data_IF_937962363280
#
_entry.id   IF_937962363280
#
_cell.length_a   1.000
_cell.length_b   1.000
_cell.length_c   1.000
_cell.angle_alpha   90.00
_cell.angle_beta   90.00
_cell.angle_gamma   90.00
#
_symmetry.space_group_name_H-M   'P 1'
#
loop_
_entity.id
_entity.type
_entity.pdbx_description
1 polymer ?
#
# COMPACT_ATOMS: atom_id res chain seq x y z
N UNK A 1 -18.72 56.43 10.57
CA UNK A 1 -18.41 55.22 9.84
C UNK A 1 -16.51 55.06 10.11
N UNK A 2 -16.33 54.43 11.10
CA UNK A 2 -14.48 54.33 11.50
C UNK A 2 -14.18 52.97 10.55
N UNK A 3 -13.18 53.46 9.93
CA UNK A 3 -12.53 51.97 8.79
C UNK A 3 -11.56 50.92 9.72
N UNK A 4 -12.32 49.77 9.87
CA UNK A 4 -11.16 48.99 10.96
C UNK A 4 -9.81 48.79 9.78
N UNK A 5 -8.83 49.28 10.73
CA UNK A 5 -7.37 49.16 10.62
C UNK A 5 -6.86 47.99 10.58
N UNK A 6 -6.37 47.70 9.66
CA UNK A 6 -5.88 46.16 9.44
C UNK A 6 -4.80 45.99 10.51
N UNK A 7 -5.04 45.19 11.58
CA UNK A 7 -3.90 45.25 12.27
C UNK A 7 -2.63 44.44 12.10
N UNK A 8 -2.00 45.35 11.49
CA UNK A 8 -0.37 44.86 10.83
C UNK A 8 0.10 44.08 11.85
N UNK A 9 0.01 42.94 11.40
CA UNK A 9 0.82 41.16 12.06
C UNK A 9 2.01 41.77 12.25
N UNK A 10 2.76 42.59 13.72
CA UNK A 10 3.95 42.59 13.74
C UNK A 10 5.23 41.12 12.99
N UNK A 11 5.53 41.83 11.78
CA UNK A 11 6.73 40.28 11.64
C UNK A 11 7.15 40.36 12.69
N UNK A 12 7.89 39.11 13.01
CA UNK A 12 8.81 38.30 13.83
C UNK A 12 10.07 39.00 13.21
N UNK A 13 10.81 39.80 14.31
CA UNK A 13 12.16 39.78 14.11
C UNK A 13 12.98 38.46 14.34
N UNK A 14 14.36 39.27 13.49
CA UNK A 14 15.22 38.12 12.37
C UNK A 14 15.29 36.93 13.65
N UNK A 15 15.74 37.03 14.83
CA UNK A 15 15.93 36.40 15.72
C UNK A 15 14.39 35.08 15.23
N UNK A 16 13.94 35.44 15.83
CA UNK A 16 12.59 34.83 15.78
C UNK A 16 12.05 34.36 14.28
N UNK A 17 12.39 34.47 13.76
CA UNK A 17 12.18 33.95 12.02
C UNK A 17 13.42 33.06 12.18
N UNK A 18 14.90 33.13 12.32
CA UNK A 18 15.81 31.88 12.11
C UNK A 18 15.21 30.93 13.38
N UNK A 19 14.41 31.33 14.86
CA UNK A 19 14.42 30.06 15.72
C UNK A 19 12.50 29.23 14.91
N UNK A 20 11.98 29.88 14.34
CA UNK A 20 10.84 29.59 13.80
C UNK A 20 11.06 28.65 12.11
N UNK A 21 12.30 29.13 11.33
CA UNK A 21 12.81 28.79 10.28
C UNK A 21 13.58 27.02 10.88
N UNK A 22 14.12 27.37 12.09
CA UNK A 22 14.86 26.06 12.95
C UNK A 22 14.12 24.94 13.29
N UNK A 23 12.96 25.49 13.37
CA UNK A 23 12.05 24.25 13.76
C UNK A 23 11.31 23.82 12.89
N UNK A 24 10.79 24.71 12.08
CA UNK A 24 10.14 24.10 10.86
C UNK A 24 10.62 23.18 9.69
N UNK A 25 12.11 23.50 9.54
CA UNK A 25 12.85 22.39 9.18
C UNK A 25 13.24 21.55 10.05
N UNK A 26 13.72 21.32 11.29
CA UNK A 26 13.46 20.05 11.53
C UNK A 26 12.50 19.27 11.64
N UNK A 27 11.26 19.93 12.05
CA UNK A 27 9.80 19.29 11.67
C UNK A 27 9.40 18.56 10.22
N UNK A 28 9.93 19.20 9.35
CA UNK A 28 9.82 18.61 7.86
C UNK A 28 10.73 17.62 7.93
N UNK A 29 11.93 17.97 8.21
CA UNK A 29 12.77 16.61 8.14
C UNK A 29 12.39 15.28 8.33
N UNK A 30 12.01 15.84 10.30
CA UNK A 30 11.78 14.40 10.74
C UNK A 30 10.30 13.71 10.24
N UNK A 31 9.20 14.41 9.83
CA UNK A 31 8.46 14.19 8.88
C UNK A 31 8.82 13.18 7.53
N UNK A 32 9.40 14.12 7.07
CA UNK A 32 9.35 13.96 4.89
C UNK A 32 10.66 12.61 5.01
N UNK A 33 11.45 12.45 5.93
CA UNK A 33 12.58 11.98 5.40
C UNK A 33 12.39 10.46 5.27
N UNK A 34 11.26 9.11 6.40
CA UNK A 34 10.66 8.44 5.74
C UNK A 34 10.17 8.31 4.94
N UNK A 35 9.18 9.21 4.43
CA UNK A 35 8.58 9.14 3.50
C UNK A 35 9.18 9.27 1.48
N UNK A 36 10.23 10.07 1.74
CA UNK A 36 11.52 10.07 0.71
C UNK A 36 12.18 8.78 0.58
N UNK A 37 12.91 8.52 1.67
CA UNK A 37 13.32 6.92 1.73
C UNK A 37 12.03 5.60 0.88
N UNK A 38 11.07 6.03 1.86
CA UNK A 38 9.98 5.12 0.87
C UNK A 38 9.49 5.04 -0.30
N UNK A 39 9.42 6.08 -0.63
CA UNK A 39 9.34 6.52 -2.30
C UNK A 39 10.83 5.95 -3.04
N UNK A 40 11.82 6.06 -2.66
CA UNK A 40 12.67 5.44 -3.36
C UNK A 40 12.50 3.65 -3.66
N UNK A 41 12.09 3.52 -2.31
CA UNK A 41 12.57 2.21 -2.38
C UNK A 41 10.93 1.62 -3.55
N UNK A 42 9.89 2.37 -3.39
CA UNK A 42 8.71 2.03 -3.93
C UNK A 42 9.51 1.69 -5.54
N UNK A 43 9.95 3.07 -5.53
CA UNK A 43 10.46 3.11 -7.63
C UNK A 43 11.49 1.96 -7.58
N UNK A 44 12.17 1.51 -7.12
CA UNK A 44 13.01 0.39 -6.81
C UNK A 44 12.39 -0.56 -7.16
N UNK A 45 11.47 -0.89 -6.56
CA UNK A 45 10.50 -2.07 -6.83
C UNK A 45 9.58 -2.04 -8.13
N UNK A 46 9.07 -1.13 -8.28
CA UNK A 46 8.75 -0.62 -9.99
C UNK A 46 9.04 -0.98 -10.96
N UNK A 47 10.94 -0.21 -10.76
CA UNK A 47 11.75 -0.63 -11.64
C UNK A 47 11.75 -2.45 -11.93
N UNK A 48 11.93 -3.39 -10.86
CA UNK A 48 12.16 -4.63 -10.57
C UNK A 48 10.62 -5.38 -11.10
N UNK A 49 9.75 -4.74 -11.00
CA UNK A 49 8.76 -5.22 -11.70
C UNK A 49 8.40 -5.40 -12.97
N UNK A 50 8.58 -4.05 -13.46
CA UNK A 50 8.76 -3.38 -14.83
C UNK A 50 10.05 -4.63 -15.75
N UNK A 51 10.88 -4.55 -15.17
CA UNK A 51 11.77 -5.66 -15.66
C UNK A 51 11.55 -6.99 -15.81
N UNK A 52 10.75 -7.22 -14.95
CA UNK A 52 10.54 -9.16 -15.21
C UNK A 52 9.32 -9.15 -14.73
N UNK A 53 8.74 -9.44 -13.77
CA UNK A 53 7.81 -9.50 -13.09
C UNK A 53 6.39 -9.22 -13.83
N UNK A 54 6.04 -8.68 -14.94
CA UNK A 54 5.01 -8.31 -15.67
C UNK A 54 4.82 -9.73 -16.35
N UNK A 55 5.65 -9.96 -16.73
CA UNK A 55 6.07 -11.27 -17.56
C UNK A 55 5.23 -12.47 -16.89
N UNK A 56 5.41 -12.60 -15.91
CA UNK A 56 5.10 -13.98 -14.95
C UNK A 56 3.52 -14.02 -14.90
N UNK A 57 3.19 -15.09 -14.97
CA UNK A 57 1.43 -15.58 -14.98
C UNK A 57 1.01 -15.49 -13.43
N UNK A 58 2.15 -15.33 -12.31
CA UNK A 58 1.71 -15.11 -10.93
C UNK A 58 1.09 -13.67 -10.96
N UNK A 59 2.20 -13.09 -11.67
CA UNK A 59 1.87 -11.60 -11.11
C UNK A 59 0.45 -10.92 -12.18
N UNK A 60 0.40 -11.40 -12.99
CA UNK A 60 -0.70 -11.18 -13.96
C UNK A 60 -2.04 -11.43 -13.04
N UNK A 61 -1.96 -12.69 -12.53
CA UNK A 61 -3.39 -13.31 -11.84
C UNK A 61 -3.35 -12.11 -10.48
N UNK A 62 -2.11 -11.89 -9.81
CA UNK A 62 -2.32 -11.15 -8.59
C UNK A 62 -3.14 -9.61 -8.95
N UNK A 63 -2.41 -8.96 -10.17
CA UNK A 63 -2.55 -8.11 -10.30
C UNK A 63 -4.45 -7.82 -10.85
N UNK A 64 -4.90 -8.87 -11.42
CA UNK A 64 -6.41 -9.44 -11.86
C UNK A 64 -7.37 -9.68 -10.14
N UNK A 65 -6.79 -10.34 -9.61
CA UNK A 65 -7.21 -10.32 -8.03
C UNK A 65 -7.83 -8.63 -7.46
N UNK A 66 -6.49 -8.01 -7.36
CA UNK A 66 -6.14 -6.95 -6.74
C UNK A 66 -7.59 -6.00 -7.30
N UNK A 67 -7.08 -5.96 -8.84
CA UNK A 67 -8.35 -5.07 -9.95
C UNK A 67 -9.83 -5.61 -9.27
N UNK A 68 -10.20 -6.91 -8.65
CA UNK A 68 -11.40 -7.58 -8.56
C UNK A 68 -12.05 -7.03 -7.17
N UNK A 69 -10.92 -7.41 -6.10
CA UNK A 69 -11.43 -7.15 -5.17
C UNK A 69 -11.55 -5.31 -4.64
N UNK A 70 -10.58 -4.74 -5.95
CA UNK A 70 -11.22 -3.22 -5.44
C UNK A 70 -12.41 -2.75 -6.30
N UNK A 71 -12.77 -3.46 -7.16
CA UNK A 71 -14.21 -3.17 -7.68
C UNK A 71 -15.48 -3.98 -6.79
N UNK A 72 -14.72 -4.61 -5.92
CA UNK A 72 -16.09 -5.15 -4.79
C UNK A 72 -15.82 -3.93 -3.51
N UNK A 73 -14.62 -3.69 -2.92
CA UNK A 73 -14.35 -2.82 -2.29
C UNK A 73 -13.37 -1.67 -1.94
N UNK A 74 -14.22 -0.52 -2.98
CA UNK A 74 -12.56 0.12 -3.83
C UNK A 74 -12.53 1.19 -2.72
N UNK A 75 -13.09 1.31 -1.19
CA UNK A 75 -12.52 2.09 -0.29
C UNK A 75 -11.31 1.50 0.93
N UNK A 76 -11.51 0.37 0.17
CA UNK A 76 -10.61 -0.75 1.31
C UNK A 76 -9.13 -1.54 1.17
N UNK A 77 -9.32 -1.56 -0.66
CA UNK A 77 -8.62 -2.19 -1.16
C UNK A 77 -8.17 -1.67 -2.36
N UNK A 78 -7.09 -0.77 -2.38
CA UNK A 78 -7.03 0.32 -3.11
C UNK A 78 -5.65 -0.60 -4.12
N UNK A 79 -5.31 -0.87 -5.26
CA UNK A 79 -4.30 -0.88 -5.37
C UNK A 79 -3.03 -0.24 -5.34
N UNK A 80 -1.92 -0.66 -5.19
CA UNK A 80 -0.57 -0.36 -4.92
C UNK A 80 -0.35 0.95 -6.10
N UNK A 81 -0.23 0.84 -7.05
CA UNK A 81 0.23 1.71 -8.07
C UNK A 81 -1.18 2.90 -7.65
N UNK A 82 -2.10 3.01 -8.14
CA UNK A 82 -3.08 3.61 -7.59
C UNK A 82 -3.09 4.44 -6.44
N UNK A 83 -2.51 3.73 -5.22
CA UNK A 83 -2.09 4.82 -4.06
C UNK A 83 -1.27 5.30 -3.78
N UNK A 84 0.09 5.24 -4.94
CA UNK A 84 1.11 6.24 -4.95
C UNK A 84 0.93 7.88 -6.00
N UNK A 85 -0.08 6.71 -7.13
CA UNK A 85 -0.25 8.02 -8.41
C UNK A 85 -1.55 8.90 -7.97
N UNK A 86 -2.32 8.08 -7.67
CA UNK A 86 -3.90 9.31 -7.52
C UNK A 86 -4.21 9.14 -6.25
N UNK A 87 -3.31 9.16 -4.98
CA UNK A 87 -4.14 9.70 -3.71
C UNK A 87 -2.91 10.41 -3.41
N UNK A 88 -3.02 11.33 -1.81
CA UNK A 88 -2.04 11.72 -1.14
C UNK A 88 -2.01 11.48 0.21
N UNK A 89 -1.90 9.77 0.05
CA UNK A 89 -1.54 8.73 1.30
C UNK A 89 -0.10 8.97 1.18
N UNK A 90 0.35 8.94 2.72
CA UNK A 90 1.88 9.36 3.24
C UNK A 90 2.71 7.81 2.26
N UNK A 91 3.57 7.86 1.89
CA UNK A 91 4.31 6.52 1.28
C UNK A 91 4.81 5.49 2.31
N UNK A 92 5.05 5.72 3.68
CA UNK A 92 5.22 4.81 4.16
C UNK A 92 3.58 4.17 4.46
N UNK A 93 2.58 4.73 5.04
CA UNK A 93 0.89 4.11 4.81
C UNK A 93 1.10 2.85 3.56
N UNK A 94 1.33 3.45 2.77
CA UNK A 94 0.84 2.47 1.55
C UNK A 94 1.98 0.95 1.78
N UNK A 95 3.14 1.31 2.26
CA UNK A 95 3.78 0.10 2.47
C UNK A 95 3.34 -0.78 3.63
N UNK A 96 2.58 0.08 4.59
CA UNK A 96 2.04 -1.29 5.61
C UNK A 96 0.99 -1.72 5.16
N UNK A 97 0.06 -1.03 4.43
CA UNK A 97 -1.37 -1.20 3.79
C UNK A 97 -1.07 -2.35 2.66
N UNK A 98 -0.13 -2.16 2.19
CA UNK A 98 0.22 -3.83 1.21
C UNK A 98 0.87 -4.95 1.67
N UNK A 99 1.80 -4.70 3.12
CA UNK A 99 1.24 -5.66 3.72
C UNK A 99 0.45 -6.65 4.33
N UNK A 100 -0.43 -5.92 4.73
CA UNK A 100 -1.66 -6.03 5.60
C UNK A 100 -2.10 -6.96 3.76
N UNK A 101 -2.72 -6.58 2.86
CA UNK A 101 -3.13 -6.86 1.76
C UNK A 101 -2.12 -8.51 1.42
N UNK A 102 -1.14 -8.34 1.04
CA UNK A 102 -0.57 -9.56 1.02
C UNK A 102 -0.77 -10.57 1.95
N UNK A 103 -0.44 -10.24 3.46
CA UNK A 103 -1.00 -11.17 4.46
C UNK A 103 -2.18 -11.75 4.04
N UNK A 104 -3.43 -10.89 3.31
CA UNK A 104 -4.82 -11.65 3.35
C UNK A 104 -4.96 -12.80 2.39
N UNK A 105 -3.92 -12.01 0.92
CA UNK A 105 -4.04 -13.21 0.05
C UNK A 105 -3.09 -14.42 0.51
N UNK A 106 -2.18 -14.22 1.24
CA UNK A 106 -1.27 -15.56 1.28
C UNK A 106 -2.14 -16.52 1.90
N UNK A 107 -3.13 -15.59 3.25
CA UNK A 107 -4.08 -16.63 4.38
C UNK A 107 -5.06 -17.04 3.01
N UNK A 108 -5.53 -16.44 2.23
CA UNK A 108 -6.18 -17.44 1.64
C UNK A 108 -5.76 -17.98 0.41
N UNK A 109 -4.66 -18.10 -0.23
CA UNK A 109 -3.86 -19.04 -1.17
C UNK A 109 -4.06 -20.38 0.00
N UNK A 110 -3.47 -20.17 1.45
CA UNK A 110 -3.18 -21.35 2.26
C UNK A 110 -4.53 -22.06 2.07
N UNK A 111 -5.23 -21.27 2.71
CA UNK A 111 -6.45 -22.01 2.47
C UNK A 111 -7.56 -23.00 1.60
N UNK A 112 -7.22 -22.10 0.47
CA UNK A 112 -8.03 -22.60 -0.81
C UNK A 112 -6.77 -23.51 -1.23
N UNK A 113 -5.89 -23.91 -0.79
CA UNK A 113 -4.72 -25.15 -0.74
C UNK A 113 -5.63 -26.04 0.24
N UNK A 114 -5.33 -25.75 1.28
CA UNK A 114 -5.84 -26.71 2.39
C UNK A 114 -7.14 -27.33 1.72
N UNK A 115 -8.03 -26.71 1.08
CA UNK A 115 -9.76 -27.05 1.00
C UNK A 115 -9.44 -27.93 0.00
N UNK A 116 -8.50 -27.84 -1.26
CA UNK A 116 -8.25 -28.30 -2.41
C UNK A 116 -7.27 -29.93 -2.06
N UNK A 117 -6.79 -29.93 -1.16
CA UNK A 117 -6.01 -31.00 -0.39
C UNK A 117 -6.94 -32.10 -0.14
N UNK A 118 -8.23 -31.55 1.13
CA UNK A 118 -9.04 -32.46 1.60
C UNK A 118 -9.79 -32.81 0.74
N UNK A 119 -10.47 -32.21 0.05
CA UNK A 119 -11.23 -32.77 -0.84
C UNK A 119 -10.38 -33.61 -1.92
N UNK A 120 -9.64 -33.46 -2.24
CA UNK A 120 -8.47 -34.64 -2.97
C UNK A 120 -8.58 -35.98 -2.42
N UNK A 121 -8.12 -35.91 -1.25
CA UNK A 121 -7.74 -36.65 -0.05
C UNK A 121 -9.42 -37.57 0.04
N UNK A 122 -10.33 -36.68 -0.19
CA UNK A 122 -11.98 -37.64 0.29
C UNK A 122 -12.19 -38.16 -1.20
N UNK A 123 -11.93 -37.44 -2.17
CA UNK A 123 -12.08 -37.85 -2.98
C UNK A 123 -11.42 -39.43 -3.91
N UNK A 124 -10.39 -39.94 -3.39
CA UNK A 124 -9.42 -40.63 -3.57
C UNK A 124 -9.87 -41.61 -2.11
N UNK A 125 -10.52 -41.58 -1.30
CA UNK A 125 -10.96 -42.23 -0.27
C UNK A 125 -12.11 -42.86 -0.38
N UNK A 126 -13.24 -42.19 -1.43
CA UNK A 126 -14.41 -42.43 -1.67
C UNK A 126 -14.29 -43.56 -2.96
N UNK A 127 -13.49 -43.24 -4.01
CA UNK A 127 -13.01 -43.83 -4.86
C UNK A 127 -12.53 -45.50 -4.85
N UNK A 128 -11.15 -45.65 -3.79
CA UNK A 128 -11.18 -46.72 -3.10
C UNK A 128 -12.56 -47.51 -2.94
N UNK A 129 -12.91 -47.06 -1.57
CA UNK A 129 -13.92 -47.19 -0.62
C UNK A 129 -15.11 -48.04 -1.93
N UNK A 130 -15.28 -47.47 -3.23
CA UNK A 130 -16.24 -47.91 -3.97
C UNK A 130 -15.68 -49.07 -5.03
N UNK A 131 -14.53 -49.29 -4.86
CA UNK A 131 -14.18 -50.39 -5.69
C UNK A 131 -13.75 -50.07 -7.38
N UNK A 132 -13.36 -48.91 -7.68
CA UNK A 132 -13.45 -48.29 -8.83
C UNK A 132 -11.93 -48.24 -8.97
N UNK A 133 -11.34 -48.33 -8.21
CA UNK A 133 -9.95 -48.41 -8.34
C UNK A 133 -9.33 -49.94 -7.27
#
# INVERSE_FOLDING_TARGET
MQSPARRAKRLPNDESITILLAKTLAMYSETRVKDAHTIIDLAMYNYEELKDLVNHRSYKLRKKLDLFLNRLFPKTWIPRYSMVTFTRMPYHQIVEDRRWQDKILSRLQFSFVSIAAALTVIGLYSARRRGVL
#
